data_IF_179996271844
#
_entry.id   IF_179996271844
#
_cell.length_a   1.000
_cell.length_b   1.000
_cell.length_c   1.000
_cell.angle_alpha   90.00
_cell.angle_beta   90.00
_cell.angle_gamma   90.00
#
_symmetry.space_group_name_H-M   'P 1'
#
loop_
_entity.id
_entity.type
_entity.pdbx_description
1 polymer ?
#
# COMPACT_ATOMS: atom_id res chain seq x y z
N UNK A 1 3.41 9.99 -2.17
CA UNK A 1 4.21 9.28 -1.75
C UNK A 1 4.96 9.45 -0.32
N UNK A 2 4.70 8.65 0.63
CA UNK A 2 4.99 8.54 1.76
C UNK A 2 6.42 7.03 2.05
N UNK A 3 7.41 7.69 2.26
CA UNK A 3 8.38 6.44 2.44
C UNK A 3 9.20 7.10 4.21
N UNK A 4 8.90 5.35 4.75
CA UNK A 4 9.62 5.67 6.10
C UNK A 4 10.28 4.19 5.92
N UNK A 5 11.40 4.39 7.18
CA UNK A 5 11.96 2.97 7.05
C UNK A 5 11.00 2.40 8.50
N UNK A 6 11.75 0.77 8.10
CA UNK A 6 10.47 -0.19 8.85
C UNK A 6 10.92 0.26 10.47
N UNK A 7 12.05 0.41 11.14
CA UNK A 7 12.00 1.14 12.44
C UNK A 7 11.07 1.72 13.01
N UNK A 8 10.37 2.51 11.74
CA UNK A 8 9.69 3.57 12.60
C UNK A 8 7.87 3.13 13.67
N UNK A 9 7.89 1.96 12.43
CA UNK A 9 6.77 0.57 13.39
C UNK A 9 6.94 0.38 14.79
N UNK A 10 8.15 -0.04 15.02
CA UNK A 10 8.83 -0.68 16.59
C UNK A 10 9.23 0.78 17.27
N UNK A 11 9.31 1.95 16.60
CA UNK A 11 9.49 3.12 17.97
C UNK A 11 8.53 3.62 18.34
N UNK A 12 7.22 3.71 17.19
CA UNK A 12 6.18 4.44 17.28
C UNK A 12 4.70 4.25 17.03
N UNK A 13 4.71 2.64 16.79
CA UNK A 13 3.66 2.25 16.52
C UNK A 13 2.51 2.88 16.53
N UNK A 14 1.68 3.86 17.30
CA UNK A 14 0.92 4.53 17.97
C UNK A 14 0.89 5.71 16.78
N UNK A 15 1.47 6.69 17.06
CA UNK A 15 1.63 7.71 16.21
C UNK A 15 1.94 7.18 14.52
N UNK A 16 2.54 5.70 14.37
CA UNK A 16 1.93 5.63 12.84
C UNK A 16 1.14 4.88 12.31
N UNK A 17 0.85 4.48 13.23
CA UNK A 17 -0.98 3.76 13.14
C UNK A 17 -1.86 4.75 12.81
N UNK A 18 -2.04 5.64 13.61
CA UNK A 18 -2.79 6.99 13.71
C UNK A 18 -2.40 7.47 12.07
N UNK A 19 -0.81 7.70 12.01
CA UNK A 19 -0.77 8.75 10.78
C UNK A 19 -1.29 8.07 9.51
N UNK A 20 -1.00 6.26 9.04
CA UNK A 20 -2.06 5.47 8.30
C UNK A 20 -3.28 5.81 8.14
N UNK A 21 -4.03 5.77 9.44
CA UNK A 21 -5.41 6.29 9.73
C UNK A 21 -5.70 7.91 8.82
N UNK A 22 -5.04 8.28 9.05
CA UNK A 22 -5.56 9.74 8.60
C UNK A 22 -4.96 9.91 7.19
N UNK A 23 -4.14 9.12 6.46
CA UNK A 23 -4.08 9.46 5.24
C UNK A 23 -4.78 8.26 4.34
N UNK A 24 -5.35 8.64 3.59
CA UNK A 24 -5.74 7.39 2.46
C UNK A 24 -5.18 7.06 1.31
N UNK A 25 -3.59 6.92 1.79
CA UNK A 25 -2.52 6.48 0.92
C UNK A 25 -1.80 5.58 1.53
N UNK A 26 -1.42 4.37 0.30
CA UNK A 26 -0.22 4.20 0.89
C UNK A 26 0.95 4.34 1.39
N UNK A 27 1.86 3.83 2.47
CA UNK A 27 3.01 4.23 3.00
C UNK A 27 4.13 3.07 2.79
N UNK A 28 4.91 3.37 2.09
CA UNK A 28 6.39 2.40 1.53
C UNK A 28 7.24 2.44 2.76
N UNK A 29 7.36 1.21 3.58
CA UNK A 29 8.55 0.83 4.25
C UNK A 29 9.41 0.33 3.68
N UNK A 30 10.69 1.11 3.78
CA UNK A 30 12.09 0.65 3.32
C UNK A 30 13.08 -0.50 4.96
N UNK A 31 13.47 -1.45 4.03
CA UNK A 31 14.25 -2.14 4.99
C UNK A 31 16.31 -1.96 4.39
N UNK A 32 16.98 -1.38 4.79
CA UNK A 32 18.53 -1.23 4.42
C UNK A 32 18.09 -0.18 3.24
N UNK A 33 17.55 0.36 3.37
CA UNK A 33 17.45 1.48 1.60
C UNK A 33 16.77 1.41 1.16
N UNK A 34 15.94 -0.17 1.09
CA UNK A 34 15.17 -0.98 -0.46
C UNK A 34 13.66 -0.61 0.13
N UNK A 35 12.94 -0.54 -0.65
CA UNK A 35 11.76 -0.67 -1.06
C UNK A 35 10.87 -2.01 -0.10
N UNK A 36 10.39 -2.46 1.06
CA UNK A 36 10.37 -3.98 1.19
C UNK A 36 8.88 -3.80 1.94
N UNK A 37 8.06 -3.02 2.31
CA UNK A 37 6.51 -3.30 2.43
C UNK A 37 5.82 -2.26 2.60
N UNK A 38 4.61 -2.39 2.11
CA UNK A 38 3.59 -1.07 2.05
C UNK A 38 2.23 -1.37 2.76
N UNK A 39 1.93 0.08 3.81
CA UNK A 39 1.65 -0.10 5.04
C UNK A 39 0.40 0.66 5.02
N UNK A 40 -1.18 0.90 5.12
CA UNK A 40 -2.47 1.52 5.27
C UNK A 40 -3.04 0.98 5.64
N UNK A 41 -4.39 2.11 6.24
CA UNK A 41 -5.22 1.78 7.24
C UNK A 41 -6.15 0.69 6.43
N UNK A 42 -6.64 -0.15 7.49
CA UNK A 42 -8.14 -0.95 6.95
C UNK A 42 -8.74 -0.37 5.80
N UNK A 43 -9.49 0.76 6.45
CA UNK A 43 -10.43 1.59 5.43
C UNK A 43 -9.78 2.08 3.90
N UNK A 44 -8.66 2.59 4.02
CA UNK A 44 -7.96 3.39 2.65
C UNK A 44 -7.88 1.94 2.12
N UNK A 45 -7.40 0.72 2.30
CA UNK A 45 -7.28 -0.32 1.33
C UNK A 45 -8.68 -0.64 1.23
N UNK A 46 -9.50 -0.72 1.81
CA UNK A 46 -10.74 -1.27 1.10
C UNK A 46 -11.57 -0.07 0.26
N UNK A 47 -11.31 1.18 0.49
CA UNK A 47 -12.10 2.23 -0.90
C UNK A 47 -10.87 1.75 -1.88
N UNK A 48 -9.91 1.58 -1.66
CA UNK A 48 -8.27 1.28 -3.32
C UNK A 48 -9.45 -0.26 -3.48
N UNK A 49 -9.32 -1.15 -2.77
CA UNK A 49 -9.86 -2.12 -3.45
C UNK A 49 -11.19 -2.02 -4.54
N UNK A 50 -12.04 -1.46 -3.88
CA UNK A 50 -13.97 -0.79 -4.74
C UNK A 50 -13.36 0.08 -6.45
N UNK A 51 -12.45 1.22 -5.91
CA UNK A 51 -11.88 1.23 -6.94
C UNK A 51 -11.38 0.56 -7.76
N UNK A 52 -10.77 -0.23 -7.31
CA UNK A 52 -10.26 -1.39 -8.40
C UNK A 52 -11.18 -2.34 -9.17
N UNK A 53 -12.13 -2.33 -7.97
CA UNK A 53 -13.41 -3.79 -8.56
C UNK A 53 -13.89 -3.21 -9.66
N UNK A 54 -14.41 -1.50 -9.47
CA UNK A 54 -15.23 -0.53 -10.42
C UNK A 54 -14.41 -0.35 -11.94
N UNK A 55 -13.14 -0.95 -11.99
CA UNK A 55 -12.40 -0.41 -13.19
C UNK A 55 -12.13 -1.67 -13.43
N UNK A 56 -12.93 -2.02 -15.17
CA UNK A 56 -13.26 -3.20 -15.85
C UNK A 56 -11.78 -3.11 -16.42
N UNK A 57 -11.61 -2.24 -16.83
CA UNK A 57 -10.25 -1.55 -17.60
C UNK A 57 -8.98 -2.56 -16.79
N UNK A 58 -9.43 -2.38 -15.28
CA UNK A 58 -7.73 -2.43 -14.78
C UNK A 58 -7.35 -3.72 -14.34
N UNK A 59 -8.84 -4.72 -14.46
CA UNK A 59 -8.47 -6.59 -14.62
C UNK A 59 -8.15 -6.62 -15.72
N UNK A 60 -8.56 -6.49 -16.86
CA UNK A 60 -8.70 -6.76 -18.47
C UNK A 60 -6.61 -6.50 -18.08
N UNK A 61 -6.17 -5.34 -17.84
CA UNK A 61 -4.61 -4.85 -18.28
C UNK A 61 -3.58 -6.34 -16.90
N UNK A 62 -4.67 -6.15 -15.84
CA UNK A 62 -3.82 -7.00 -14.88
C UNK A 62 -3.76 -8.10 -15.49
N UNK A 63 -4.74 -9.02 -16.05
CA UNK A 63 -4.62 -10.33 -16.17
C UNK A 63 -3.64 -10.70 -17.77
N UNK A 64 -3.97 -9.37 -18.39
CA UNK A 64 -2.73 -9.48 -19.72
C UNK A 64 -1.37 -9.21 -19.26
N UNK A 65 -1.10 -8.84 -17.94
CA UNK A 65 0.90 -8.80 -17.84
C UNK A 65 1.04 -10.20 -17.00
N UNK A 66 -0.16 -11.00 -16.45
CA UNK A 66 -0.02 -12.04 -15.55
C UNK A 66 0.11 -12.87 -16.52
N UNK A 67 -0.43 -13.11 -17.94
CA UNK A 67 -0.28 -13.98 -19.08
C UNK A 67 1.80 -13.59 -19.96
N UNK A 68 1.97 -12.35 -19.51
CA UNK A 68 3.44 -12.29 -20.07
C UNK A 68 4.70 -12.83 -19.30
N UNK A 69 4.53 -13.14 -18.12
CA UNK A 69 5.49 -13.42 -17.25
C UNK A 69 5.91 -14.58 -17.21
N UNK A 70 4.88 -15.93 -17.76
CA UNK A 70 4.53 -17.17 -17.76
C UNK A 70 4.83 -17.68 -19.29
#
# INVERSE_FOLDING_TARGET
>A
MHIKPSTTIRQNYNAFSKFCHELDEPVVLTRNGEADLVVMSHAAFRRMEARIKFNPSYWLQKSRLLKVNN
#
